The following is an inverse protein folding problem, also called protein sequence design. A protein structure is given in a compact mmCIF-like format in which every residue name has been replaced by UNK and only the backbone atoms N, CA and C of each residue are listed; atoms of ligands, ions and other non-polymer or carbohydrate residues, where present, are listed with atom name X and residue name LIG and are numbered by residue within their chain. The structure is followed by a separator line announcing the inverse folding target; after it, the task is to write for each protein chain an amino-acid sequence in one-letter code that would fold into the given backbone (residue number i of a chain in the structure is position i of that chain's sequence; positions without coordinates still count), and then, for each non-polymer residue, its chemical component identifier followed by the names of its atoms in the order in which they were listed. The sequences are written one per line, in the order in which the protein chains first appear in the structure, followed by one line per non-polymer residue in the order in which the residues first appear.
data_IF_644874393465
#
_entry.id   IF_644874393465
#
_cell.length_a   1.000
_cell.length_b   1.000
_cell.length_c   1.000
_cell.angle_alpha   90.00
_cell.angle_beta   90.00
_cell.angle_gamma   90.00
#
_symmetry.space_group_name_H-M   'P 1'
#
loop_
_entity.id
_entity.type
_entity.pdbx_description
1 polymer ?
#
# COMPACT_ATOMS: atom_id res chain seq x y z
N UNK A 1 23.35 12.76 18.23
CA UNK A 1 23.41 12.50 16.77
C UNK A 1 21.64 13.54 16.56
N UNK A 2 21.75 14.32 15.30
CA UNK A 2 20.07 14.86 14.94
C UNK A 2 19.70 13.83 14.18
N UNK A 3 18.68 13.70 14.51
CA UNK A 3 17.93 12.70 14.18
C UNK A 3 16.61 13.22 13.55
N UNK A 4 16.33 13.00 12.15
CA UNK A 4 15.34 13.62 11.85
C UNK A 4 14.31 12.37 11.07
N UNK A 5 13.27 12.78 11.35
CA UNK A 5 11.85 11.85 11.63
C UNK A 5 10.84 12.51 10.23
N UNK A 6 10.51 11.74 9.39
CA UNK A 6 9.03 12.00 8.44
C UNK A 6 8.44 11.01 8.36
N UNK A 7 7.45 11.38 8.96
CA UNK A 7 5.81 11.23 9.31
C UNK A 7 5.51 10.70 7.56
N UNK A 8 5.69 9.57 7.09
CA UNK A 8 5.11 8.73 5.32
C UNK A 8 3.14 8.01 5.71
N UNK A 9 2.93 8.72 7.15
CA UNK A 9 1.19 8.02 6.94
C UNK A 9 0.48 9.35 6.28
N UNK A 10 -0.56 8.65 5.24
CA UNK A 10 -1.62 8.75 5.01
C UNK A 10 -2.72 9.49 6.28
N UNK A 11 -3.34 10.60 5.76
CA UNK A 11 -4.59 10.79 6.74
C UNK A 11 -5.59 10.13 6.37
N UNK A 12 -5.78 9.98 7.96
CA UNK A 12 -7.16 8.51 7.88
C UNK A 12 -8.40 9.41 8.52
N UNK A 13 -9.42 9.28 7.83
CA UNK A 13 -11.06 9.79 7.80
C UNK A 13 -11.74 9.00 7.50
N UNK A 14 -13.01 9.25 7.11
CA UNK A 14 -14.12 8.71 6.56
C UNK A 14 -14.43 8.70 5.40
N UNK A 15 -13.39 9.65 4.69
CA UNK A 15 -12.89 9.76 3.30
C UNK A 15 -12.08 9.02 3.01
N UNK A 16 -11.43 8.08 3.87
CA UNK A 16 -10.00 7.43 3.22
C UNK A 16 -10.63 6.13 2.62
N UNK A 17 -10.25 6.06 0.87
CA UNK A 17 -11.33 4.43 0.55
C UNK A 17 -10.53 3.55 1.52
N UNK A 18 -11.15 2.32 1.56
CA UNK A 18 -10.33 0.83 1.63
C UNK A 18 -9.78 0.42 0.72
N UNK A 19 -9.28 -0.56 0.79
CA UNK A 19 -8.81 -1.80 0.02
C UNK A 19 -10.06 -1.96 -0.52
N UNK A 20 -10.36 -2.04 -2.14
CA UNK A 20 -12.04 -2.87 -2.85
C UNK A 20 -12.13 -3.66 -2.14
N UNK A 21 -13.61 -3.58 -1.47
CA UNK A 21 -14.28 -4.95 -1.13
C UNK A 21 -14.39 -4.93 0.66
N UNK A 22 -13.24 -3.94 1.07
CA UNK A 22 -13.36 -3.93 2.31
C UNK A 22 -14.29 -2.72 2.93
N UNK A 23 -14.39 -2.12 4.35
CA UNK A 23 -15.31 -1.65 5.15
C UNK A 23 -14.95 -0.68 4.76
N UNK A 24 -15.03 0.43 5.28
CA UNK A 24 -14.72 2.06 4.93
C UNK A 24 -14.58 2.67 6.49
N UNK A 25 -13.78 3.10 6.81
CA UNK A 25 -14.16 4.10 8.34
C UNK A 25 -15.29 4.37 8.58
N UNK A 26 -16.00 3.66 9.83
CA UNK A 26 -16.81 4.45 10.55
C UNK A 26 -16.15 5.56 11.90
N UNK A 27 -16.83 6.77 11.78
CA UNK A 27 -16.68 7.39 12.98
C UNK A 27 -17.94 7.88 13.62
N UNK A 28 -18.09 7.59 15.02
CA UNK A 28 -19.37 8.08 15.74
C UNK A 28 -19.23 9.08 16.99
N UNK A 29 -19.35 9.77 17.12
CA UNK A 29 -19.05 11.03 18.60
C UNK A 29 -19.86 10.32 19.73
N UNK A 30 -20.29 9.46 20.63
CA UNK A 30 -20.51 9.22 21.70
C UNK A 30 -20.84 10.21 22.61
N UNK A 31 -19.71 11.32 22.43
CA UNK A 31 -19.19 12.45 23.84
C UNK A 31 -18.91 13.57 23.54
N UNK A 32 -19.10 14.41 23.41
CA UNK A 32 -18.98 15.95 23.05
C UNK A 32 -18.49 16.87 24.05
N UNK A 33 -17.76 17.55 24.19
CA UNK A 33 -16.97 18.60 25.04
C UNK A 33 -18.28 19.09 25.25
N UNK A 34 -19.41 19.88 24.35
CA UNK A 34 -20.26 20.68 24.86
C UNK A 34 -21.71 19.99 25.44
N UNK A 35 -21.50 18.96 24.60
CA UNK A 35 -22.95 18.16 25.11
C UNK A 35 -22.67 17.32 26.08
N UNK A 36 -21.43 17.38 26.68
CA UNK A 36 -21.24 16.35 28.05
C UNK A 36 -21.91 16.59 29.69
N UNK A 37 -22.78 15.58 29.69
CA UNK A 37 -23.98 15.66 30.93
C UNK A 37 -22.72 15.29 31.81
N UNK A 38 -23.60 16.15 32.50
CA UNK A 38 -22.58 16.12 34.31
C UNK A 38 -21.40 16.71 34.07
N UNK A 39 -21.29 17.57 33.48
CA UNK A 39 -19.98 18.32 33.48
C UNK A 39 -18.59 17.68 33.06
N UNK A 40 -18.79 16.41 32.52
CA UNK A 40 -17.51 16.30 32.05
C UNK A 40 -16.77 16.40 30.67
N UNK A 41 -15.95 17.29 30.54
CA UNK A 41 -16.29 18.04 28.71
C UNK A 41 -15.35 17.26 28.19
N UNK A 42 -15.47 16.07 27.50
CA UNK A 42 -14.36 15.11 26.60
C UNK A 42 -15.20 14.86 25.27
N UNK A 43 -14.41 14.73 24.16
CA UNK A 43 -14.50 14.09 22.82
C UNK A 43 -14.34 12.87 23.27
N UNK A 44 -15.20 11.64 22.54
CA UNK A 44 -15.06 10.91 22.97
C UNK A 44 -15.82 10.07 21.61
N UNK A 45 -15.08 9.11 20.86
CA UNK A 45 -15.55 8.38 19.69
C UNK A 45 -15.66 6.88 19.80
N UNK A 46 -16.49 6.36 19.41
CA UNK A 46 -16.69 5.14 18.46
C UNK A 46 -15.89 4.91 16.96
N UNK A 47 -15.00 3.95 16.84
CA UNK A 47 -14.27 3.83 15.35
C UNK A 47 -14.73 1.97 15.32
N UNK A 48 -15.04 2.11 13.48
CA UNK A 48 -15.54 0.60 13.25
C UNK A 48 -14.78 1.30 11.63
N UNK A 49 -13.89 0.05 11.32
CA UNK A 49 -12.92 -0.33 10.36
C UNK A 49 -12.47 -1.48 10.14
N UNK A 50 -12.07 -1.68 8.47
CA UNK A 50 -11.78 -2.79 8.29
C UNK A 50 -10.14 -2.38 8.48
N UNK A 51 -9.28 -3.52 8.85
CA UNK A 51 -7.62 -3.43 8.51
C UNK A 51 -7.10 -2.49 7.48
N UNK A 52 -7.53 -3.13 6.44
CA UNK A 52 -7.11 -2.42 4.87
C UNK A 52 -7.65 -0.85 4.65
N UNK A 53 -7.30 0.01 5.55
CA UNK A 53 -7.76 1.49 5.14
C UNK A 53 -7.07 2.85 5.92
N UNK A 54 -6.42 3.31 4.63
CA UNK A 54 -5.64 4.09 5.37
C UNK A 54 -3.76 3.21 5.18
N UNK A 55 -2.69 3.88 5.61
CA UNK A 55 -1.55 3.48 5.91
C UNK A 55 -1.45 2.51 6.83
N UNK A 56 -1.22 1.20 6.12
CA UNK A 56 -1.54 -0.02 7.43
C UNK A 56 -0.61 -1.36 7.23
N UNK A 57 0.12 -2.15 7.74
CA UNK A 57 0.73 -3.26 7.24
C UNK A 57 0.02 -4.37 7.37
N UNK A 58 0.22 -5.21 6.53
CA UNK A 58 -0.33 -6.94 6.72
C UNK A 58 0.47 -7.84 7.16
N UNK A 59 -0.37 -8.32 7.96
CA UNK A 59 0.48 -9.76 8.87
C UNK A 59 0.82 -10.72 8.09
N UNK A 60 1.36 -11.46 8.32
CA UNK A 60 1.51 -12.60 8.16
C UNK A 60 -0.17 -13.63 7.73
N UNK A 61 -0.74 -13.32 8.84
CA UNK A 61 -2.08 -14.40 9.14
C UNK A 61 -2.89 -13.76 8.20
N UNK A 62 -2.74 -12.59 7.30
CA UNK A 62 -3.38 -12.16 6.09
C UNK A 62 -4.00 -12.84 5.28
N UNK A 63 -2.80 -14.08 4.95
CA UNK A 63 -2.79 -14.66 3.87
C UNK A 63 -2.35 -16.24 4.05
N UNK A 64 -1.28 -16.45 4.94
CA UNK A 64 -1.44 -17.64 5.76
C UNK A 64 -1.63 -17.77 7.17
N UNK A 65 -2.69 -19.17 6.57
CA UNK A 65 -3.36 -19.23 8.04
C UNK A 65 -3.16 -19.96 9.08
N UNK A 66 -1.53 -19.96 9.11
CA UNK A 66 -0.87 -20.78 10.59
C UNK A 66 0.07 -19.37 10.33
N UNK A 67 0.17 -18.36 9.87
CA UNK A 67 0.87 -17.10 10.07
C UNK A 67 0.83 -16.35 11.68
N UNK A 68 2.18 -15.62 11.97
CA UNK A 68 2.06 -15.04 13.07
C UNK A 68 0.67 -13.63 13.04
N UNK A 69 0.39 -13.64 14.45
CA UNK A 69 -0.20 -12.45 13.89
C UNK A 69 0.66 -10.94 14.59
N UNK A 70 0.31 -9.65 14.02
CA UNK A 70 1.08 -9.31 14.17
C UNK A 70 1.13 -8.70 15.48
N UNK A 71 1.08 -9.13 16.82
CA UNK A 71 1.16 -9.13 18.28
C UNK A 71 2.48 -10.17 18.26
N UNK A 72 2.25 -10.96 18.30
CA UNK A 72 3.68 -12.24 18.17
C UNK A 72 4.85 -12.00 17.13
N UNK A 73 5.15 -10.93 16.54
CA UNK A 73 6.16 -10.11 15.91
C UNK A 73 6.85 -9.37 16.62
N UNK A 74 7.99 -9.86 16.76
CA UNK A 74 8.85 -8.66 17.58
C UNK A 74 8.96 -7.12 16.94
N UNK A 75 9.08 -6.44 17.95
CA UNK A 75 9.30 -5.00 17.53
C UNK A 75 10.58 -5.05 16.65
N UNK A 76 11.56 -5.81 16.56
CA UNK A 76 12.91 -5.75 16.30
C UNK A 76 12.77 -6.05 14.43
N UNK A 77 11.59 -6.46 14.55
CA UNK A 77 11.34 -7.28 12.71
C UNK A 77 10.40 -5.47 12.28
N UNK A 78 9.75 -5.00 12.71
CA UNK A 78 9.15 -3.59 12.71
C UNK A 78 10.36 -2.42 12.21
N UNK A 79 11.59 -2.56 12.67
CA UNK A 79 12.40 -1.60 12.15
C UNK A 79 13.57 -2.48 11.76
N UNK A 80 14.94 -0.94 10.80
CA UNK A 80 16.32 -1.90 10.81
C UNK A 80 16.43 -0.47 9.93
N UNK A 81 17.65 -0.92 8.83
CA UNK A 81 18.02 -0.12 8.03
C UNK A 81 17.12 -0.47 6.71
N UNK A 82 16.66 0.69 6.32
CA UNK A 82 15.99 0.51 4.89
C UNK A 82 16.30 1.58 3.60
N UNK A 83 15.87 1.47 2.20
CA UNK A 83 16.06 2.21 1.10
C UNK A 83 14.56 2.37 1.03
N UNK A 84 14.52 3.93 0.41
CA UNK A 84 13.29 3.91 -0.65
C UNK A 84 13.51 4.43 -2.10
N UNK A 85 13.00 3.73 -2.66
CA UNK A 85 13.41 3.49 -4.51
C UNK A 85 12.44 4.15 -4.80
N UNK A 86 12.56 5.33 -5.39
CA UNK A 86 12.24 6.39 -6.65
C UNK A 86 12.13 5.79 -7.92
N UNK A 87 10.79 4.96 -8.76
CA UNK A 87 10.39 4.93 -9.42
C UNK A 87 9.51 5.80 -10.68
N UNK A 88 8.70 6.67 -9.74
CA UNK A 88 7.86 7.41 -10.09
C UNK A 88 7.55 7.72 -11.83
N UNK A 89 9.09 8.54 -11.95
CA UNK A 89 9.35 8.62 -13.13
C UNK A 89 9.61 7.56 -14.66
N UNK A 90 9.50 6.31 -14.34
CA UNK A 90 9.50 5.51 -14.94
C UNK A 90 8.39 4.29 -14.99
N UNK A 91 7.43 4.42 -13.96
CA UNK A 91 6.26 3.90 -14.11
C UNK A 91 5.18 4.71 -14.93
N UNK A 92 4.13 4.02 -15.07
CA UNK A 92 2.67 4.60 -15.35
C UNK A 92 1.59 3.53 -14.95
N UNK A 93 0.16 4.35 -15.16
CA UNK A 93 -0.92 3.31 -15.14
C UNK A 93 -0.44 1.37 -15.74
N UNK A 94 -0.30 0.80 -14.81
CA UNK A 94 -0.51 -1.00 -15.06
C UNK A 94 1.03 -0.87 -15.40
N UNK A 95 1.54 -0.15 -15.26
CA UNK A 95 3.17 -0.67 -15.54
C UNK A 95 3.74 -1.94 -14.42
N UNK A 96 4.73 -2.33 -14.98
CA UNK A 96 5.60 -3.34 -14.69
C UNK A 96 6.64 -3.09 -14.07
N UNK A 97 7.50 -3.20 -12.59
CA UNK A 97 8.66 -2.95 -12.10
C UNK A 97 9.20 -4.37 -11.62
N UNK A 98 10.33 -4.31 -12.36
CA UNK A 98 11.25 -5.37 -12.42
C UNK A 98 12.07 -5.18 -11.10
N UNK A 99 12.80 -6.49 -10.33
CA UNK A 99 14.28 -6.28 -9.84
C UNK A 99 15.31 -5.51 -9.74
N UNK A 100 15.43 -5.32 -11.00
CA UNK A 100 16.93 -4.73 -11.88
C UNK A 100 16.44 -3.56 -12.11
N UNK A 101 15.28 -2.90 -12.33
CA UNK A 101 14.87 -1.54 -12.39
C UNK A 101 15.05 -1.19 -10.73
N UNK A 102 14.62 -1.30 -10.00
CA UNK A 102 15.00 -1.34 -8.58
C UNK A 102 16.47 -0.61 -7.95
N UNK A 103 17.27 -1.91 -8.58
CA UNK A 103 18.82 -2.27 -8.08
C UNK A 103 19.24 -1.21 -9.06
N UNK A 104 18.95 -0.86 -10.14
CA UNK A 104 19.23 0.57 -10.55
C UNK A 104 19.42 1.96 -10.11
N UNK A 105 18.38 2.04 -9.64
CA UNK A 105 17.86 3.46 -8.42
C UNK A 105 18.62 3.45 -7.59
N UNK A 106 18.79 2.33 -6.27
CA UNK A 106 19.48 2.59 -4.91
C UNK A 106 20.19 1.32 -4.74
N UNK A 107 21.50 1.44 -3.90
CA UNK A 107 21.89 0.46 -3.59
C UNK A 107 21.13 -0.86 -2.18
N UNK A 108 20.46 -1.48 -2.69
CA UNK A 108 19.46 -2.32 -1.65
C UNK A 108 19.98 -3.44 -1.35
N UNK A 109 19.90 -3.99 0.12
CA UNK A 109 20.57 -4.52 0.55
C UNK A 109 19.80 -5.97 1.37
N UNK A 110 20.18 -6.93 1.61
CA UNK A 110 19.50 -8.46 2.13
C UNK A 110 19.48 -7.95 3.47
N UNK A 111 18.25 -8.23 4.11
CA UNK A 111 17.62 -8.16 5.14
C UNK A 111 17.03 -6.41 5.17
N UNK A 112 17.09 -5.59 4.26
CA UNK A 112 16.29 -3.77 4.30
C UNK A 112 15.00 -3.73 4.38
N UNK A 113 14.62 -2.91 5.01
CA UNK A 113 13.21 -2.30 4.53
C UNK A 113 12.94 -1.71 3.12
N UNK A 114 12.50 -2.05 2.48
CA UNK A 114 12.03 -1.90 1.44
C UNK A 114 10.96 -0.94 0.79
N UNK A 115 10.87 0.47 0.52
CA UNK A 115 10.07 1.07 0.19
C UNK A 115 10.07 1.52 -1.15
N UNK A 116 9.13 1.36 -1.90
CA UNK A 116 9.19 1.72 -3.40
C UNK A 116 7.86 2.82 -3.39
N UNK A 117 8.70 3.97 -4.11
CA UNK A 117 7.64 5.46 -4.40
C UNK A 117 7.92 5.39 -6.00
N UNK A 118 6.16 4.98 -6.01
CA UNK A 118 5.90 5.15 -7.45
C UNK A 118 5.20 6.12 -7.45
N UNK A 119 4.75 7.16 -6.97
CA UNK A 119 4.54 8.59 -7.07
C UNK A 119 2.58 8.13 -7.36
N UNK A 120 2.02 7.48 -7.21
CA UNK A 120 0.65 7.19 -6.44
C UNK A 120 0.36 7.51 -5.50
N UNK A 121 0.93 7.98 -4.71
CA UNK A 121 0.51 8.50 -3.22
C UNK A 121 -0.11 10.23 -3.61
N UNK A 122 0.36 10.64 -5.22
CA UNK A 122 -0.18 11.70 -5.64
C UNK A 122 -1.76 11.99 -6.06
N UNK A 123 -1.99 10.56 -6.56
CA UNK A 123 -3.17 10.67 -6.33
C UNK A 123 -3.82 9.97 -5.13
N UNK A 124 -3.83 9.97 -4.11
CA UNK A 124 -4.42 10.00 -2.56
C UNK A 124 -5.51 10.85 -2.46
N UNK A 125 -6.99 10.32 -1.73
CA UNK A 125 -7.93 10.72 -1.60
C UNK A 125 -7.51 12.18 -0.51
N UNK A 126 -7.06 12.64 -0.10
CA UNK A 126 -6.11 13.67 0.10
C UNK A 126 -5.74 14.85 -0.42
N UNK A 127 -5.22 14.59 -1.73
CA UNK A 127 -4.59 15.40 -2.28
C UNK A 127 -5.08 15.90 -3.07
N UNK A 128 -4.62 17.28 -3.67
CA UNK A 128 -5.43 17.77 -4.96
C UNK A 128 -5.66 17.71 -6.21
N UNK A 129 -5.27 16.04 -6.63
CA UNK A 129 -5.76 15.84 -7.65
C UNK A 129 -5.70 14.48 -7.77
N UNK A 130 -6.50 14.28 -6.61
CA UNK A 130 -6.98 12.91 -6.06
C UNK A 130 -7.97 12.10 -7.33
N UNK A 131 -7.34 10.81 -7.41
CA UNK A 131 -8.39 9.93 -8.44
C UNK A 131 -8.03 8.98 -7.89
N UNK A 132 -9.13 7.99 -6.91
CA UNK A 132 -9.26 7.30 -6.03
C UNK A 132 -8.83 5.92 -7.13
N UNK A 133 -9.45 5.92 -8.51
CA UNK A 133 -9.33 4.76 -9.28
C UNK A 133 -8.38 4.17 -9.89
N UNK A 134 -7.49 5.52 -9.93
CA UNK A 134 -6.07 5.72 -10.44
C UNK A 134 -5.15 4.93 -9.25
N UNK A 135 -5.43 5.82 -7.96
CA UNK A 135 -4.49 5.22 -7.00
C UNK A 135 -5.15 3.71 -6.59
N UNK A 136 -6.02 3.24 -6.72
CA UNK A 136 -6.31 1.64 -6.02
C UNK A 136 -6.64 0.72 -7.24
N UNK A 137 -7.02 0.94 -8.96
CA UNK A 137 -7.11 0.28 -9.25
C UNK A 137 -5.78 0.07 -10.86
N UNK A 138 -5.37 1.25 -11.02
CA UNK A 138 -4.06 1.72 -12.25
C UNK A 138 -2.77 1.62 -11.44
N UNK A 139 -2.63 1.72 -10.82
CA UNK A 139 -0.83 1.88 -10.20
C UNK A 139 -0.09 0.24 -10.61
N UNK A 140 1.18 0.60 -10.85
CA UNK A 140 1.74 -0.21 -11.19
C UNK A 140 1.85 -1.38 -10.19
N UNK A 141 2.38 -2.56 -10.73
CA UNK A 141 3.29 -3.65 -9.77
C UNK A 141 3.97 -4.35 -9.93
N UNK A 142 4.73 -5.29 -9.12
CA UNK A 142 5.46 -5.78 -9.22
C UNK A 142 5.95 -7.18 -10.75
N UNK A 143 6.84 -7.08 -11.48
CA UNK A 143 6.51 -8.52 -12.39
C UNK A 143 6.76 -9.52 -11.73
N UNK A 144 6.91 -10.91 -12.24
CA UNK A 144 6.96 -12.63 -12.18
C UNK A 144 7.86 -12.77 -11.26
N UNK A 145 9.47 -11.90 -11.22
CA UNK A 145 10.80 -12.18 -10.63
C UNK A 145 10.67 -11.27 -9.60
N UNK A 146 9.83 -10.54 -9.31
CA UNK A 146 9.90 -9.83 -8.07
C UNK A 146 9.75 -10.55 -6.56
N UNK A 147 8.74 -11.71 -6.38
CA UNK A 147 8.20 -12.24 -5.35
C UNK A 147 10.07 -13.14 -5.33
N UNK A 148 10.48 -13.80 -6.22
CA UNK A 148 11.43 -14.44 -5.94
C UNK A 148 12.82 -14.14 -5.20
N UNK A 149 13.14 -12.85 -5.84
CA UNK A 149 13.91 -11.96 -5.43
C UNK A 149 14.22 -11.20 -4.16
N UNK A 150 12.36 -10.73 -3.66
CA UNK A 150 12.19 -10.21 -2.32
C UNK A 150 12.35 -11.52 -1.18
N UNK A 151 12.11 -13.04 -1.81
CA UNK A 151 12.83 -13.77 -1.02
C UNK A 151 14.08 -14.34 -0.34
N UNK A 152 14.81 -14.04 -1.52
CA UNK A 152 16.20 -14.18 -1.48
C UNK A 152 16.93 -13.09 -0.80
N UNK A 153 16.06 -11.75 -0.89
CA UNK A 153 16.89 -10.70 -0.29
C UNK A 153 16.22 -10.62 1.02
N UNK A 154 15.32 -11.63 1.59
CA UNK A 154 14.78 -11.53 3.06
C UNK A 154 14.78 -9.75 3.60
N UNK A 155 13.67 -9.36 2.68
CA UNK A 155 13.40 -7.92 3.08
C UNK A 155 12.58 -8.04 4.77
N UNK A 156 12.78 -7.20 5.69
CA UNK A 156 12.19 -7.45 6.77
C UNK A 156 10.38 -6.66 6.46
N UNK A 157 10.28 -5.93 5.38
CA UNK A 157 9.23 -5.56 5.01
C UNK A 157 9.03 -5.07 3.98
N UNK A 158 8.40 -4.71 2.87
CA UNK A 158 8.02 -4.16 1.75
C UNK A 158 6.93 -2.97 1.97
N UNK A 159 7.02 -1.54 1.65
CA UNK A 159 6.09 -0.46 1.61
C UNK A 159 6.03 -0.33 0.14
N UNK A 160 4.68 0.47 -0.14
CA UNK A 160 4.53 0.75 -1.27
C UNK A 160 3.35 1.96 -1.10
N UNK A 161 3.25 2.80 -2.32
CA UNK A 161 2.67 4.35 -1.95
C UNK A 161 1.34 4.15 -3.11
N UNK A 162 1.04 3.16 -3.25
CA UNK A 162 -0.30 3.05 -3.67
C UNK A 162 -1.00 1.90 -3.32
N UNK A 163 -2.39 1.19 -4.03
CA UNK A 163 -3.62 1.30 -3.11
C UNK A 163 -3.10 -0.96 -3.24
N UNK A 164 -2.36 -1.06 -3.38
CA UNK A 164 -1.97 -2.56 -3.13
C UNK A 164 -0.38 -2.92 -3.46
N UNK A 165 0.73 -3.52 -3.02
CA UNK A 165 1.82 -4.10 -3.46
C UNK A 165 1.68 -5.28 -4.52
N UNK A 166 0.63 -6.01 -4.76
CA UNK A 166 0.50 -6.62 -5.90
C UNK A 166 -0.24 -5.94 -7.40
N UNK A 167 0.22 -6.14 -8.09
CA UNK A 167 -0.26 -5.76 -9.86
C UNK A 167 -2.16 -5.74 -9.82
N UNK A 168 -2.21 -4.74 -9.89
CA UNK A 168 -3.84 -5.14 -10.09
C UNK A 168 -4.54 -5.80 -10.94
N UNK A 169 -3.51 -6.27 -12.05
CA UNK A 169 -4.40 -7.49 -12.70
C UNK A 169 -4.29 -9.00 -12.15
N UNK A 170 -3.60 -8.67 -10.87
CA UNK A 170 -3.48 -9.91 -10.17
C UNK A 170 -4.41 -10.35 -8.85
N UNK A 171 -5.69 -9.05 -9.06
CA UNK A 171 -6.53 -9.37 -7.83
C UNK A 171 -7.88 -9.31 -8.33
N UNK A 172 -8.46 -9.38 -7.48
CA UNK A 172 -10.31 -9.60 -7.57
C UNK A 172 -10.92 -7.80 -8.84
N UNK A 173 -10.01 -6.95 -8.54
CA UNK A 173 -10.41 -5.84 -9.05
C UNK A 173 -10.37 -6.23 -10.54
N UNK A 174 -9.57 -7.19 -11.21
CA UNK A 174 -9.62 -7.74 -12.73
C UNK A 174 -11.01 -8.26 -12.97
N UNK A 175 -11.59 -8.96 -12.04
CA UNK A 175 -13.21 -9.29 -12.36
C UNK A 175 -14.13 -7.93 -12.27
N UNK A 176 -13.97 -7.28 -11.62
CA UNK A 176 -14.86 -6.23 -11.45
C UNK A 176 -15.23 -5.04 -12.39
N UNK A 177 -13.30 -5.06 -12.99
CA UNK A 177 -13.77 -3.90 -13.93
C UNK A 177 -12.75 -4.54 -15.71
N UNK A 178 -13.74 -5.07 -16.10
CA UNK A 178 -13.23 -6.30 -16.92
C UNK A 178 -12.63 -5.51 -18.51
N UNK A 179 -13.44 -4.34 -19.05
CA UNK A 179 -13.15 -3.63 -19.89
C UNK A 179 -11.59 -3.23 -19.70
N UNK A 180 -11.89 -2.04 -18.12
CA UNK A 180 -10.37 -1.69 -18.54
C UNK A 180 -9.27 -2.38 -18.44
N UNK A 181 -9.36 -3.72 -17.61
CA UNK A 181 -8.46 -4.59 -17.18
C UNK A 181 -8.28 -5.88 -18.85
N UNK A 182 -8.76 -5.48 -19.57
CA UNK A 182 -8.44 -6.51 -21.00
C UNK A 182 -8.16 -4.80 -22.05
N UNK A 183 -7.97 -4.11 -21.55
CA UNK A 183 -7.14 -2.74 -22.47
C UNK A 183 -5.94 -2.78 -22.03
N UNK A 184 -5.90 -3.09 -20.41
CA UNK A 184 -4.23 -2.62 -19.60
C UNK A 184 -3.46 -4.48 -19.96
N UNK A 185 -4.23 -5.51 -20.08
CA UNK A 185 -3.80 -6.68 -20.60
C UNK A 185 -3.10 -6.26 -22.38
N UNK A 186 -3.95 -5.65 -22.65
CA UNK A 186 -3.48 -5.77 -24.83
C UNK A 186 -2.03 -4.54 -24.39
N UNK A 187 -2.47 -3.53 -24.08
CA UNK A 187 -0.46 -2.40 -23.44
C UNK A 187 0.72 -3.58 -22.87
N UNK A 188 0.03 -4.33 -22.00
CA UNK A 188 1.19 -5.26 -21.28
C UNK A 188 1.55 -6.30 -22.03
N UNK A 189 0.57 -6.78 -23.02
CA UNK A 189 1.04 -8.13 -24.28
C UNK A 189 2.25 -7.10 -25.28
N UNK A 190 1.69 -5.66 -25.77
CA UNK A 190 2.38 -5.34 -26.53
C UNK A 190 3.90 -5.15 -26.04
N UNK A 191 3.83 -4.58 -24.56
CA UNK A 191 5.15 -4.04 -23.88
C UNK A 191 6.19 -5.27 -24.02
N UNK A 192 5.25 -5.90 -23.39
CA UNK A 192 6.19 -7.65 -22.71
C UNK A 192 6.43 -8.64 -23.24
N UNK A 193 5.22 -8.60 -24.20
CA UNK A 193 5.34 -10.03 -25.40
C UNK A 193 5.33 -11.12 -24.55
N UNK A 194 5.60 -12.01 -24.72
CA UNK A 194 5.84 -13.22 -24.23
C UNK A 194 5.91 -13.26 -22.58
N UNK A 195 7.04 -12.49 -22.11
CA UNK A 195 7.24 -12.37 -20.91
C UNK A 195 5.95 -12.51 -19.81
N UNK A 196 4.90 -11.56 -20.32
CA UNK A 196 3.64 -11.19 -20.04
C UNK A 196 2.78 -12.45 -19.85
N UNK A 197 2.87 -13.70 -20.91
CA UNK A 197 2.26 -14.55 -20.68
C UNK A 197 2.49 -15.72 -19.79
#
# INVERSE_FOLDING_TARGET
MNVKMYDLTQRLSIHTPPWPSYMPLQVQYFKRIAGAHMGQGANGQIIKTSNHVGTHIDGEIHFCANGRTIGEVPLEEWCGDGVVVDISDDVSDFSLYSPEMLMKKADIRKGDILIINTGYHKDGWDQPQADEVRYMVKHPGPDANFHKWAQEMKFKWIGVDCGSADHPMNTILRDWHPKLFAKAEAKLKETHGKAWD
#
